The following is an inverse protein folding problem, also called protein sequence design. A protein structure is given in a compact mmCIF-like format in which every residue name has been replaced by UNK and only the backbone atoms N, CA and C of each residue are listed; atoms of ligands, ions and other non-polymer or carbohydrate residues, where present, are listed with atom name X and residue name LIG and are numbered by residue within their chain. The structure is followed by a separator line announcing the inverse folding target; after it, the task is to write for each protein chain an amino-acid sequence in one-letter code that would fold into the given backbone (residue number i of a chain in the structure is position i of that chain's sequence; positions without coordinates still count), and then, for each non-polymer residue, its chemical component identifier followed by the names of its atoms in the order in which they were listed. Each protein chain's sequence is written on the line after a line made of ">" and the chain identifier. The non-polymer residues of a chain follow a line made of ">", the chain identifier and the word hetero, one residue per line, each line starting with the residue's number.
data_IF_302444817094
#
_entry.id   IF_302444817094
#
_cell.length_a   1.000
_cell.length_b   1.000
_cell.length_c   1.000
_cell.angle_alpha   90.00
_cell.angle_beta   90.00
_cell.angle_gamma   90.00
#
_symmetry.space_group_name_H-M   'P 1'
#
loop_
_entity.id
_entity.type
_entity.pdbx_description
1 polymer ?
#
# COMPACT_ATOMS: atom_id res chain seq x y z
N UNK A 1 -11.10 -14.38 19.34
CA UNK A 1 -10.14 -12.82 18.63
C UNK A 1 -10.15 -12.34 16.92
N UNK A 2 -10.48 -11.32 16.57
CA UNK A 2 -10.21 -10.78 14.88
C UNK A 2 -8.68 -11.72 14.57
N UNK A 3 -8.85 -12.32 13.74
CA UNK A 3 -7.45 -12.44 13.10
C UNK A 3 -6.58 -11.28 12.76
N UNK A 4 -5.28 -11.45 13.25
CA UNK A 4 -4.29 -10.32 12.92
C UNK A 4 -3.52 -10.91 12.06
N UNK A 5 -3.50 -10.53 10.51
CA UNK A 5 -2.06 -11.03 10.02
C UNK A 5 -1.42 -9.90 9.68
N UNK A 6 0.04 -10.45 9.84
CA UNK A 6 1.60 -9.49 9.88
C UNK A 6 1.08 -9.25 8.09
N UNK A 7 1.10 -7.73 7.91
CA UNK A 7 1.38 -7.25 6.55
C UNK A 7 3.04 -6.93 5.83
N UNK A 8 3.23 -5.66 6.50
CA UNK A 8 4.80 -5.14 6.06
C UNK A 8 5.51 -6.31 6.86
N UNK A 9 5.64 -6.46 7.77
CA UNK A 9 6.62 -7.20 8.19
C UNK A 9 6.83 -9.04 8.53
N UNK A 10 5.80 -9.37 7.93
CA UNK A 10 5.34 -10.31 7.37
C UNK A 10 6.76 -11.26 6.31
N UNK A 11 7.74 -10.64 5.55
CA UNK A 11 8.89 -10.93 4.81
C UNK A 11 10.37 -11.12 5.89
N UNK A 12 10.29 -10.16 6.58
CA UNK A 12 11.26 -9.68 7.40
C UNK A 12 12.55 -10.78 7.43
N UNK A 13 12.23 -11.76 8.40
CA UNK A 13 12.86 -13.18 8.51
C UNK A 13 13.20 -13.77 7.19
N UNK A 14 12.73 -14.14 6.12
CA UNK A 14 13.09 -14.91 5.06
C UNK A 14 14.12 -14.85 4.49
N UNK A 15 14.75 -15.91 4.10
CA UNK A 15 16.33 -15.62 3.00
C UNK A 15 16.51 -14.69 1.97
N UNK A 16 17.15 -14.05 1.88
CA UNK A 16 17.15 -12.97 1.07
C UNK A 16 15.99 -12.26 0.70
N UNK A 17 15.25 -12.19 1.89
CA UNK A 17 14.49 -10.61 1.64
C UNK A 17 14.40 -9.21 1.30
N UNK A 18 15.67 -8.86 0.91
CA UNK A 18 16.33 -7.61 0.17
C UNK A 18 15.92 -8.21 -0.96
N UNK A 19 15.99 -9.48 -1.92
CA UNK A 19 16.51 -9.26 -3.49
C UNK A 19 15.61 -9.54 -4.03
N UNK A 20 15.24 -8.59 -5.18
CA UNK A 20 13.78 -8.53 -5.86
C UNK A 20 13.10 -9.65 -6.54
N UNK A 21 13.95 -10.51 -6.74
CA UNK A 21 13.63 -12.07 -7.17
C UNK A 21 12.78 -12.71 -5.83
N UNK A 22 13.09 -12.78 -4.76
CA UNK A 22 12.73 -13.17 -3.44
C UNK A 22 11.24 -12.44 -3.23
N UNK A 23 11.09 -10.96 -3.43
CA UNK A 23 10.13 -10.31 -3.36
C UNK A 23 9.01 -10.76 -4.25
N UNK A 24 9.58 -10.83 -5.39
CA UNK A 24 8.58 -11.12 -7.15
C UNK A 24 8.34 -12.30 -6.37
N UNK A 25 8.93 -13.36 -6.16
CA UNK A 25 8.48 -14.64 -5.65
C UNK A 25 7.39 -14.89 -5.12
N UNK A 26 7.04 -14.14 -3.64
CA UNK A 26 6.46 -14.04 -2.86
C UNK A 26 4.71 -13.10 -3.31
N UNK A 27 4.74 -12.89 -4.62
CA UNK A 27 3.68 -11.76 -4.80
C UNK A 27 4.07 -10.49 -5.10
N UNK A 28 5.32 -10.09 -4.79
CA UNK A 28 5.64 -8.68 -4.57
C UNK A 28 5.40 -8.07 -6.26
N UNK A 29 5.07 -6.59 -6.33
CA UNK A 29 4.04 -6.04 -7.62
C UNK A 29 3.10 -6.19 -8.27
N UNK A 30 2.25 -6.93 -7.41
CA UNK A 30 1.11 -7.44 -8.03
C UNK A 30 0.19 -6.63 -7.92
N UNK A 31 -0.21 -5.85 -6.91
CA UNK A 31 -0.79 -4.95 -5.91
C UNK A 31 -0.23 -3.51 -6.74
N UNK A 32 0.78 -3.50 -7.70
CA UNK A 32 1.02 -2.05 -8.07
C UNK A 32 0.81 -2.56 -9.72
N UNK A 33 0.60 -3.88 -9.77
CA UNK A 33 0.21 -3.82 -11.74
C UNK A 33 -1.39 -3.30 -11.66
N UNK A 34 -2.04 -3.99 -10.47
CA UNK A 34 -3.37 -3.93 -10.27
C UNK A 34 -3.64 -2.30 -10.08
N UNK A 35 -2.76 -1.72 -9.67
CA UNK A 35 -3.08 0.10 -9.41
C UNK A 35 -2.99 0.70 -10.53
N UNK A 36 -2.36 0.31 -11.19
CA UNK A 36 -1.30 0.88 -12.51
C UNK A 36 -2.98 0.54 -13.72
N UNK A 37 -3.38 -0.44 -13.55
CA UNK A 37 -4.41 -0.69 -14.64
C UNK A 37 -5.82 0.15 -13.78
N UNK A 38 -6.02 1.08 -13.09
CA UNK A 38 -6.64 1.92 -12.42
C UNK A 38 -6.91 3.00 -13.00
N UNK A 39 -7.49 3.86 -13.00
CA UNK A 39 -7.71 5.32 -13.35
C UNK A 39 -7.64 6.34 -11.77
N UNK A 40 -6.50 6.80 -11.85
CA UNK A 40 -5.96 7.37 -10.52
C UNK A 40 -7.20 7.83 -9.38
N UNK A 41 -8.19 8.23 -9.21
CA UNK A 41 -9.25 8.72 -8.77
C UNK A 41 -9.54 7.55 -7.91
N UNK A 42 -10.16 6.19 -8.50
CA UNK A 42 -10.24 4.91 -8.14
C UNK A 42 -9.08 4.65 -6.96
N UNK A 43 -7.64 4.65 -6.93
CA UNK A 43 -6.65 4.37 -6.38
C UNK A 43 -6.80 5.10 -5.02
N UNK A 44 -7.04 6.54 -5.33
CA UNK A 44 -7.38 7.64 -4.34
C UNK A 44 -8.84 7.33 -3.68
N UNK A 45 -9.86 6.69 -4.08
CA UNK A 45 -10.89 6.34 -3.63
C UNK A 45 -10.52 4.73 -2.70
N UNK A 46 -9.91 3.94 -3.38
CA UNK A 46 -9.55 2.66 -2.37
C UNK A 46 -8.58 3.27 -1.29
N UNK A 47 -8.07 4.31 -1.09
CA UNK A 47 -7.20 4.52 0.01
C UNK A 47 -7.70 5.30 1.29
N UNK A 48 -9.01 6.45 0.57
CA UNK A 48 -9.67 6.99 1.59
C UNK A 48 -10.81 5.86 2.12
N UNK A 49 -10.94 5.09 1.21
CA UNK A 49 -11.87 3.62 1.92
C UNK A 49 -11.14 3.12 3.17
N UNK A 50 -10.02 2.75 2.63
CA UNK A 50 -9.48 2.21 3.77
C UNK A 50 -9.57 2.86 4.90
N UNK A 51 -9.57 4.07 5.30
CA UNK A 51 -8.91 4.94 6.67
C UNK A 51 -7.89 5.19 7.19
N UNK A 52 -6.91 4.93 6.05
CA UNK A 52 -5.44 5.20 6.27
C UNK A 52 -5.17 6.65 6.72
N UNK A 53 -4.39 6.79 7.58
CA UNK A 53 -3.64 7.89 8.48
C UNK A 53 -2.07 7.88 8.39
N UNK A 54 -1.81 8.58 8.16
CA UNK A 54 -0.64 9.27 8.11
C UNK A 54 0.59 8.49 9.67
N UNK A 55 1.50 7.64 8.64
CA UNK A 55 1.91 6.73 10.09
C UNK A 55 3.13 8.16 10.50
N UNK A 56 3.47 9.54 10.08
CA UNK A 56 4.66 9.90 10.72
C UNK A 56 3.73 11.06 11.98
N UNK A 57 3.50 10.92 12.70
CA UNK A 57 3.27 11.61 13.88
C UNK A 57 1.75 11.91 13.81
N UNK A 58 1.36 12.94 12.69
CA UNK A 58 0.38 13.87 12.61
C UNK A 58 -0.84 13.31 12.08
N UNK A 59 -1.01 12.45 11.81
CA UNK A 59 -2.62 11.43 11.24
C UNK A 59 -3.42 11.90 10.70
N UNK A 60 -2.95 12.62 9.47
CA UNK A 60 -3.53 13.16 8.62
C UNK A 60 -4.53 12.02 7.97
N UNK A 61 -5.60 12.05 7.22
CA UNK A 61 -6.01 11.04 6.84
C UNK A 61 -5.33 10.51 5.19
N UNK A 62 -4.77 9.95 4.60
CA UNK A 62 -3.75 10.02 3.26
C UNK A 62 -4.65 10.30 2.22
N UNK A 63 -5.94 9.24 2.03
CA UNK A 63 -6.86 9.73 1.08
C UNK A 63 -7.48 10.88 0.52
N UNK A 64 -7.44 11.85 1.72
CA UNK A 64 -7.64 12.70 1.73
C UNK A 64 -6.92 13.97 1.10
N UNK A 65 -5.25 13.64 1.62
CA UNK A 65 -4.70 14.44 1.82
C UNK A 65 -4.00 13.86 -0.10
N UNK A 66 -4.15 12.97 -0.76
CA UNK A 66 -3.96 12.97 -2.52
C UNK A 66 -5.18 14.28 -2.85
N UNK A 67 -6.04 14.09 -2.45
CA UNK A 67 -7.26 14.88 -3.46
C UNK A 67 -6.76 16.20 -3.45
N UNK A 68 -5.55 16.93 -2.94
CA UNK A 68 -5.52 18.52 -2.90
C UNK A 68 -4.16 18.12 -4.15
N UNK A 69 -3.72 17.80 -4.20
CA UNK A 69 -2.65 17.86 -6.42
C UNK A 69 -3.45 18.25 -6.59
N UNK A 70 -3.04 18.57 -7.66
CA UNK A 70 -3.97 19.37 -9.47
C UNK A 70 -3.96 18.23 -9.89
N UNK A 71 -5.57 17.88 -10.48
CA UNK A 71 -5.52 17.00 -11.69
C UNK A 71 -4.51 17.27 -12.76
N UNK A 72 -3.89 17.14 -13.45
CA UNK A 72 -3.19 17.50 -14.70
C UNK A 72 -3.91 17.26 -15.72
#
# INVERSE_FOLDING_TARGET
>A
MPKCEPVLLARIGKPDSASLETYRRDGGYEALKKALSMPPEDVINTVKDSGLRGRGGAGFPTGVKWTFLPKG
#
